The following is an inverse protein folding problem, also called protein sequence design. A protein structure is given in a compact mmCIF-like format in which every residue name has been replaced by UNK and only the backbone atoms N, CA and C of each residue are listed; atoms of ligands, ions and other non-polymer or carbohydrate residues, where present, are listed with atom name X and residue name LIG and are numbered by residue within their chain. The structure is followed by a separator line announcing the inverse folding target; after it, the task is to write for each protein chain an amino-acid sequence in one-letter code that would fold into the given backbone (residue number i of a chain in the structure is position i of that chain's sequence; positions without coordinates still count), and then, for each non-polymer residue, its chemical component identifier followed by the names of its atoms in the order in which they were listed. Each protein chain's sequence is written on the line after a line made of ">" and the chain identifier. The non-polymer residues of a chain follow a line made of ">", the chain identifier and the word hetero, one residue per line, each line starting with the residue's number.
data_IF_852084240985
#
_entry.id   IF_852084240985
#
_cell.length_a   1.000
_cell.length_b   1.000
_cell.length_c   1.000
_cell.angle_alpha   90.00
_cell.angle_beta   90.00
_cell.angle_gamma   90.00
#
_symmetry.space_group_name_H-M   'P 1'
#
loop_
_entity.id
_entity.type
_entity.pdbx_description
1 polymer ?
#
# COMPACT_ATOMS: atom_id res chain seq x y z
N UNK A 1 11.83 7.46 0.88
CA UNK A 1 12.93 5.97 0.01
C UNK A 1 12.96 5.92 -1.12
N UNK A 2 12.61 6.71 -2.10
CA UNK A 2 12.76 6.87 -3.61
C UNK A 2 14.23 7.17 -3.95
N UNK A 3 15.05 8.04 -3.03
CA UNK A 3 16.60 8.42 -3.40
C UNK A 3 17.09 7.62 -1.89
N UNK A 4 16.59 7.47 -0.76
CA UNK A 4 17.24 7.09 0.24
C UNK A 4 17.75 5.73 0.71
N UNK A 5 16.31 5.14 0.54
CA UNK A 5 15.69 3.68 1.07
C UNK A 5 15.42 3.80 2.29
N UNK A 6 15.74 5.25 2.97
CA UNK A 6 14.98 5.29 4.62
C UNK A 6 13.34 5.14 4.00
N UNK A 7 12.71 4.38 5.54
CA UNK A 7 11.12 4.58 5.48
C UNK A 7 11.13 5.77 6.63
N UNK A 8 10.06 6.14 6.36
CA UNK A 8 9.42 7.51 7.47
C UNK A 8 9.30 6.78 8.37
N UNK A 9 9.19 7.89 9.79
CA UNK A 9 8.60 7.30 10.92
C UNK A 9 7.13 7.54 11.27
N UNK A 10 6.03 6.78 10.42
CA UNK A 10 5.03 6.91 10.72
C UNK A 10 4.61 6.92 11.84
N UNK A 11 4.80 6.01 12.77
CA UNK A 11 4.33 5.78 14.19
C UNK A 11 4.62 7.25 15.05
N UNK A 12 5.71 7.98 14.32
CA UNK A 12 6.51 9.30 15.33
C UNK A 12 4.83 10.16 14.78
N UNK A 13 4.74 10.40 13.32
CA UNK A 13 3.50 10.93 12.87
C UNK A 13 2.64 10.89 12.96
N UNK A 14 1.85 9.99 13.84
CA UNK A 14 0.51 9.39 13.90
C UNK A 14 0.49 9.84 15.36
N UNK A 15 1.81 9.94 16.27
CA UNK A 15 1.49 10.81 17.94
C UNK A 15 1.60 12.00 17.98
N UNK A 16 2.19 12.63 16.75
CA UNK A 16 2.24 14.30 16.77
C UNK A 16 1.35 14.61 15.61
N UNK A 17 0.53 13.82 15.15
CA UNK A 17 -0.73 14.24 14.59
C UNK A 17 -1.94 14.07 15.09
N UNK A 18 -1.60 13.22 16.45
CA UNK A 18 -2.86 12.90 17.50
C UNK A 18 -2.84 14.17 18.30
N UNK A 19 -1.73 14.61 18.74
CA UNK A 19 -1.65 15.93 19.65
C UNK A 19 -2.07 16.92 18.96
N UNK A 20 -2.00 17.23 17.92
CA UNK A 20 -1.69 18.02 16.92
C UNK A 20 -3.72 18.52 16.76
N UNK A 21 -4.48 17.49 16.60
CA UNK A 21 -5.48 17.49 16.14
C UNK A 21 -6.77 17.51 17.67
N UNK A 22 -6.05 16.99 18.82
CA UNK A 22 -6.91 17.01 20.21
C UNK A 22 -6.84 18.54 20.73
N UNK A 23 -6.09 18.94 19.93
CA UNK A 23 -5.49 20.78 20.59
C UNK A 23 -5.93 21.70 19.44
N UNK A 24 -6.30 21.46 18.28
CA UNK A 24 -6.90 22.01 17.26
C UNK A 24 -8.46 21.93 16.82
N UNK A 25 -8.86 21.02 16.94
CA UNK A 25 -10.26 20.25 16.90
C UNK A 25 -10.40 19.68 15.20
N UNK A 26 -8.93 19.39 14.88
CA UNK A 26 -9.63 19.44 13.29
C UNK A 26 -9.32 17.94 13.52
N UNK A 27 -9.27 16.79 12.06
CA UNK A 27 -9.35 15.79 12.22
C UNK A 27 -8.53 14.94 11.08
N UNK A 28 -6.94 15.64 10.83
CA UNK A 28 -6.46 14.79 9.99
C UNK A 28 -5.61 13.80 9.95
N UNK A 29 -6.33 13.25 8.53
CA UNK A 29 -5.94 11.98 8.43
C UNK A 29 -4.00 11.37 7.90
N UNK A 30 -3.50 10.72 7.50
CA UNK A 30 -2.48 9.90 7.41
C UNK A 30 -2.74 8.86 6.01
N UNK A 31 -2.54 9.27 5.06
CA UNK A 31 -2.37 8.16 3.91
C UNK A 31 -0.37 8.08 4.03
N UNK A 32 -0.41 6.85 3.72
CA UNK A 32 0.76 6.26 3.70
C UNK A 32 1.13 5.85 2.21
N UNK A 33 1.85 6.86 1.70
CA UNK A 33 2.66 6.44 0.24
C UNK A 33 3.52 4.64 0.74
N UNK A 34 2.99 3.43 0.60
CA UNK A 34 3.80 2.76 0.67
C UNK A 34 4.28 2.03 -0.60
N UNK A 35 4.29 2.78 -1.90
CA UNK A 35 4.79 2.32 -3.28
C UNK A 35 5.66 1.14 -3.14
N UNK A 36 6.76 1.53 -2.55
CA UNK A 36 7.73 0.33 -2.54
C UNK A 36 7.92 -0.68 -1.46
N UNK A 37 7.55 0.26 0.00
CA UNK A 37 7.93 -0.81 1.72
C UNK A 37 6.31 -1.02 1.90
N UNK A 38 5.40 -1.56 1.19
CA UNK A 38 3.95 -2.26 1.54
C UNK A 38 4.82 -3.53 1.62
N UNK A 39 5.07 -3.88 -0.20
CA UNK A 39 5.52 -5.36 0.01
C UNK A 39 7.02 -5.77 0.63
N UNK A 40 7.56 -4.99 1.34
CA UNK A 40 9.00 -5.38 1.94
C UNK A 40 8.79 -5.19 3.63
N UNK A 41 8.21 -4.13 4.34
CA UNK A 41 7.78 -4.35 5.79
C UNK A 41 7.56 -5.38 5.79
N UNK A 42 6.08 -5.70 5.46
CA UNK A 42 5.18 -7.06 6.02
C UNK A 42 6.06 -8.21 6.30
N UNK A 43 7.25 -8.71 5.54
CA UNK A 43 8.21 -9.47 5.67
C UNK A 43 9.48 -9.47 6.04
N UNK A 44 9.79 -8.24 6.49
CA UNK A 44 11.19 -8.21 7.10
C UNK A 44 11.31 -7.68 8.25
N UNK A 45 10.15 -6.55 8.60
CA UNK A 45 10.14 -6.20 9.82
C UNK A 45 8.84 -5.92 10.29
N UNK A 46 8.23 -6.88 10.59
CA UNK A 46 6.39 -7.42 10.76
C UNK A 46 6.10 -5.91 12.26
N UNK A 47 7.06 -5.88 13.18
CA UNK A 47 7.11 -5.28 13.84
C UNK A 47 6.83 -3.89 13.52
N UNK A 48 7.66 -3.07 12.57
CA UNK A 48 7.44 -1.50 12.89
C UNK A 48 5.97 -1.19 12.36
N UNK A 49 5.38 -0.26 13.09
CA UNK A 49 3.79 0.10 12.92
C UNK A 49 4.18 1.53 11.82
N UNK A 50 3.24 1.39 10.95
CA UNK A 50 3.40 2.22 9.51
C UNK A 50 2.01 2.16 9.00
N UNK A 51 1.33 0.98 9.69
CA UNK A 51 -0.26 0.91 8.99
C UNK A 51 -0.85 0.89 9.72
N UNK A 52 -2.34 0.15 9.86
CA UNK A 52 -3.35 0.34 10.04
C UNK A 52 -3.57 0.27 11.74
N UNK A 53 -2.72 -0.51 11.92
CA UNK A 53 -2.26 -0.43 13.72
C UNK A 53 -2.44 0.85 14.29
N UNK A 54 -2.19 2.03 13.48
CA UNK A 54 -1.81 3.42 13.87
C UNK A 54 -3.70 4.17 13.62
N UNK A 55 -3.79 5.01 14.43
CA UNK A 55 -4.60 5.59 14.63
C UNK A 55 -5.29 6.29 13.45
N UNK A 56 -4.45 7.40 13.10
CA UNK A 56 -4.57 7.93 11.73
C UNK A 56 -4.42 7.68 10.55
N UNK A 57 -3.78 6.71 10.13
CA UNK A 57 -3.45 5.78 9.18
C UNK A 57 -4.97 5.44 8.41
N UNK A 58 -5.23 6.16 7.51
CA UNK A 58 -6.94 5.94 6.64
C UNK A 58 -6.69 5.29 5.38
N UNK A 59 -5.70 5.48 4.55
CA UNK A 59 -5.47 5.12 3.57
C UNK A 59 -3.89 4.24 3.39
N UNK A 60 -3.48 3.45 2.32
CA UNK A 60 -2.04 2.98 1.97
C UNK A 60 -2.55 2.71 0.60
N UNK A 61 -1.57 3.36 -0.37
CA UNK A 61 -0.95 2.95 -1.23
C UNK A 61 0.33 2.06 -1.45
N UNK A 62 0.35 1.16 -2.76
CA UNK A 62 1.00 0.24 -2.64
C UNK A 62 1.53 -0.08 -4.29
N UNK A 63 2.61 -0.40 -4.74
CA UNK A 63 2.58 -0.92 -6.21
C UNK A 63 3.39 -1.95 -6.35
N UNK A 64 2.51 -2.82 -6.88
CA UNK A 64 2.77 -4.21 -7.59
C UNK A 64 3.51 -4.46 -8.27
N UNK A 65 4.28 -3.82 -8.85
CA UNK A 65 5.05 -3.47 -9.90
C UNK A 65 6.72 -3.27 -9.56
N UNK A 66 6.78 -3.08 -8.58
CA UNK A 66 8.06 -3.02 -8.04
C UNK A 66 7.86 -4.11 -6.66
N UNK A 67 7.80 -4.42 -5.69
CA UNK A 67 8.32 -5.44 -5.24
C UNK A 67 7.32 -6.27 -4.84
N UNK A 68 5.61 -5.70 -5.60
CA UNK A 68 4.51 -7.10 -5.89
C UNK A 68 5.23 -8.24 -6.37
N UNK A 69 6.19 -7.84 -7.43
CA UNK A 69 6.84 -8.88 -8.41
C UNK A 69 5.99 -8.87 -9.30
N UNK A 70 5.26 -8.12 -10.46
CA UNK A 70 4.44 -8.21 -11.20
C UNK A 70 5.13 -6.99 -12.26
N UNK A 71 4.36 -6.87 -13.76
CA UNK A 71 4.72 -5.58 -14.62
C UNK A 71 4.38 -4.72 -13.95
N UNK A 72 4.48 -3.33 -14.95
CA UNK A 72 3.74 -1.94 -14.61
C UNK A 72 2.34 -2.19 -14.96
N UNK A 73 1.85 -1.19 -14.63
CA UNK A 73 0.56 -1.26 -14.88
C UNK A 73 -0.74 -1.75 -13.58
N UNK A 74 -0.22 -2.19 -12.50
CA UNK A 74 -1.18 -2.31 -10.91
C UNK A 74 -0.63 -1.35 -10.19
N UNK A 75 -1.54 -0.68 -9.32
CA UNK A 75 -1.23 -0.01 -8.03
C UNK A 75 -2.40 -0.50 -7.10
N UNK A 76 -2.34 -0.66 -5.72
CA UNK A 76 -3.21 -0.71 -5.29
C UNK A 76 -3.37 0.12 -4.08
N UNK A 77 -4.77 0.63 -4.28
CA UNK A 77 -4.67 1.26 -2.66
C UNK A 77 -6.08 1.16 -1.64
N UNK A 78 -5.56 1.16 -0.41
CA UNK A 78 -6.05 -0.17 0.33
C UNK A 78 -6.38 0.97 1.67
N UNK A 79 -7.81 0.77 2.01
CA UNK A 79 -8.64 1.86 3.28
C UNK A 79 -8.95 1.24 4.47
N UNK A 80 -8.86 1.99 5.23
CA UNK A 80 -8.65 0.95 6.85
C UNK A 80 -10.52 1.02 6.83
N UNK A 81 -11.44 1.06 6.47
CA UNK A 81 -12.79 1.22 6.74
C UNK A 81 -13.71 2.18 5.15
N UNK A 82 -14.64 1.45 4.86
CA UNK A 82 -15.19 1.72 3.49
C UNK A 82 -15.61 3.49 3.58
N UNK A 83 -16.03 4.09 5.01
CA UNK A 83 -16.46 5.11 5.20
C UNK A 83 -15.47 6.32 4.93
N UNK A 84 -14.08 5.56 5.12
CA UNK A 84 -12.80 6.88 4.41
C UNK A 84 -12.32 7.34 2.60
N UNK A 85 -13.25 6.03 2.51
CA UNK A 85 -13.43 6.55 0.43
C UNK A 85 -14.28 7.59 0.19
N UNK A 86 -14.13 8.63 -0.21
CA UNK A 86 -15.01 9.45 -0.39
C UNK A 86 -16.07 9.37 -1.77
N UNK A 87 -17.00 9.88 -1.48
CA UNK A 87 -18.77 9.50 -2.31
C UNK A 87 -17.86 9.98 -3.57
N UNK A 88 -17.62 11.00 -3.78
CA UNK A 88 -17.17 11.55 -4.72
C UNK A 88 -16.18 10.88 -6.07
N UNK A 89 -15.83 9.74 -5.31
CA UNK A 89 -14.77 8.96 -5.92
C UNK A 89 -15.31 7.67 -6.63
N UNK A 90 -17.04 7.71 -6.28
CA UNK A 90 -17.34 6.30 -6.55
C UNK A 90 -18.70 7.11 -7.69
N UNK A 91 -18.75 6.32 -8.63
CA UNK A 91 -19.71 6.06 -9.10
C UNK A 91 -20.41 5.02 -9.75
N UNK A 92 -21.87 4.85 -9.46
CA UNK A 92 -23.06 4.01 -10.03
C UNK A 92 -23.11 3.64 -11.67
N UNK A 93 -22.25 2.62 -11.91
CA UNK A 93 -22.82 3.02 -13.96
C UNK A 93 -23.78 1.53 -13.82
N UNK A 94 -24.72 1.90 -14.36
CA UNK A 94 -25.96 0.92 -14.56
C UNK A 94 -25.24 0.12 -15.76
N UNK A 95 -24.48 -0.48 -16.11
CA UNK A 95 -24.30 -1.18 -17.53
C UNK A 95 -24.36 -3.10 -17.35
N UNK A 96 -25.21 -3.46 -18.35
CA UNK A 96 -25.68 -4.43 -18.60
C UNK A 96 -26.20 -5.21 -17.71
N UNK A 97 -27.39 -4.50 -17.24
CA UNK A 97 -28.66 -4.53 -16.71
C UNK A 97 -27.92 -4.77 -15.02
N UNK A 98 -27.15 -4.08 -14.54
CA UNK A 98 -26.64 -4.24 -13.11
C UNK A 98 -25.95 -3.23 -13.08
N UNK A 99 -26.20 -2.57 -11.40
CA UNK A 99 -25.71 -1.37 -11.26
C UNK A 99 -24.11 -1.75 -10.15
N UNK A 100 -23.34 -1.48 -11.08
CA UNK A 100 -21.61 -1.36 -10.64
C UNK A 100 -21.20 -0.27 -10.48
N UNK A 101 -21.02 -0.14 -8.87
CA UNK A 101 -19.82 0.78 -8.46
C UNK A 101 -18.75 0.37 -8.85
N UNK A 102 -18.03 2.24 -9.78
CA UNK A 102 -16.84 1.94 -10.04
C UNK A 102 -15.99 3.16 -8.96
N UNK A 103 -14.66 3.26 -9.31
CA UNK A 103 -13.79 3.92 -8.46
C UNK A 103 -12.47 3.91 -9.24
N UNK A 104 -12.41 4.80 -10.16
CA UNK A 104 -11.85 5.01 -11.50
C UNK A 104 -11.86 6.25 -12.70
N UNK A 105 -11.05 6.29 -12.90
CA UNK A 105 -11.15 7.04 -14.08
C UNK A 105 -12.00 6.96 -15.44
N UNK A 106 -11.68 5.01 -15.16
CA UNK A 106 -12.03 4.44 -16.93
C UNK A 106 -13.33 3.54 -16.62
N UNK A 107 -14.05 2.98 -17.88
CA UNK A 107 -14.17 2.02 -17.43
C UNK A 107 -13.38 0.64 -17.66
N UNK A 108 -13.14 0.52 -18.88
CA UNK A 108 -12.22 -0.54 -19.59
C UNK A 108 -10.76 -0.34 -18.93
N UNK A 109 -10.13 -1.82 -18.18
CA UNK A 109 -8.94 -1.60 -17.90
C UNK A 109 -8.44 -2.55 -18.26
N UNK A 110 -6.60 -2.90 -18.63
CA UNK A 110 -5.98 -4.02 -18.21
C UNK A 110 -6.31 -4.89 -17.49
N UNK A 111 -6.53 -6.12 -17.11
CA UNK A 111 -6.70 -6.68 -16.35
C UNK A 111 -5.30 -7.57 -15.82
N UNK A 112 -4.38 -8.00 -16.66
CA UNK A 112 -3.20 -9.05 -16.77
C UNK A 112 -2.50 -8.99 -15.51
N UNK A 113 -2.22 -8.00 -14.95
CA UNK A 113 -1.29 -7.32 -14.24
C UNK A 113 -1.98 -7.93 -12.59
N UNK A 114 -3.32 -7.38 -12.53
CA UNK A 114 -3.84 -7.98 -11.41
C UNK A 114 -4.22 -9.19 -11.28
N UNK A 115 -4.25 -10.38 -12.64
CA UNK A 115 -3.92 -11.80 -12.31
C UNK A 115 -2.88 -12.46 -12.20
N UNK A 116 -1.66 -11.21 -13.03
CA UNK A 116 -0.41 -11.62 -12.65
C UNK A 116 0.12 -11.92 -10.83
N UNK A 117 -0.75 -10.67 -10.10
CA UNK A 117 -0.24 -10.48 -8.84
C UNK A 117 -0.67 -11.37 -8.10
N UNK A 118 -1.78 -11.82 -8.49
CA UNK A 118 -3.09 -12.89 -7.67
C UNK A 118 -2.75 -14.26 -7.64
N UNK A 119 -1.73 -14.15 -8.77
CA UNK A 119 -1.07 -15.51 -9.20
C UNK A 119 0.21 -15.61 -8.23
N UNK A 120 1.07 -14.80 -8.53
CA UNK A 120 2.17 -14.50 -7.30
C UNK A 120 1.83 -14.54 -5.76
N UNK A 121 0.91 -14.75 -5.38
CA UNK A 121 -0.22 -14.43 -4.17
C UNK A 121 -0.04 -15.75 -3.74
N UNK A 122 -0.99 -16.56 -4.67
CA UNK A 122 -1.23 -17.81 -4.92
C UNK A 122 0.39 -18.92 -4.63
N UNK A 123 0.79 -18.73 -5.55
CA UNK A 123 2.51 -19.46 -5.46
C UNK A 123 3.21 -19.10 -5.01
N UNK A 124 3.43 -17.82 -4.46
CA UNK A 124 4.73 -17.81 -3.13
C UNK A 124 4.00 -17.37 -1.81
N UNK A 125 2.50 -17.38 -1.52
CA UNK A 125 2.22 -16.95 -0.23
C UNK A 125 3.08 -16.14 0.86
N UNK A 126 2.99 -15.87 1.64
CA UNK A 126 3.91 -15.10 2.69
C UNK A 126 5.01 -15.56 3.02
N UNK A 127 5.55 -16.88 2.61
CA UNK A 127 6.99 -17.46 2.77
C UNK A 127 7.78 -17.00 1.36
N UNK A 128 7.05 -17.30 0.60
CA UNK A 128 7.84 -16.91 -0.68
C UNK A 128 8.48 -15.52 -0.76
N UNK A 129 7.48 -14.13 -0.32
CA UNK A 129 7.72 -12.68 -0.70
C UNK A 129 8.76 -12.89 0.45
N UNK A 130 8.48 -13.52 1.83
CA UNK A 130 9.86 -13.10 3.02
C UNK A 130 10.82 -13.58 2.16
N UNK A 131 11.01 -14.81 1.28
CA UNK A 131 12.52 -14.99 1.15
C UNK A 131 13.41 -14.26 0.00
N UNK A 132 12.02 -13.94 -1.18
CA UNK A 132 12.70 -13.53 -1.95
C UNK A 132 13.17 -12.11 -1.51
N UNK A 133 12.18 -10.89 -0.47
CA UNK A 133 12.52 -9.70 0.02
C UNK A 133 14.02 -10.22 1.29
N UNK A 134 14.19 -10.99 1.76
CA UNK A 134 15.32 -11.28 2.63
C UNK A 134 16.49 -11.52 1.40
N UNK A 135 16.21 -12.25 0.41
CA UNK A 135 17.75 -12.01 -0.31
C UNK A 135 17.84 -11.09 -1.19
N UNK A 136 17.35 -10.36 -1.74
CA UNK A 136 17.12 -8.38 -2.06
C UNK A 136 18.30 -7.92 -0.96
N UNK A 137 17.67 -8.36 0.39
CA UNK A 137 18.59 -7.41 1.45
C UNK A 137 19.27 -7.82 1.69
N UNK A 138 19.79 -8.88 1.46
CA UNK A 138 21.32 -9.76 1.74
C UNK A 138 21.98 -8.92 0.80
N UNK A 139 21.89 -9.07 -0.55
CA UNK A 139 22.31 -9.18 -1.67
C UNK A 139 22.86 -7.34 -1.56
N UNK A 140 21.79 -6.57 -1.48
CA UNK A 140 22.00 -4.71 -1.01
C UNK A 140 23.25 -5.06 0.07
N UNK A 141 23.38 -5.41 1.36
CA UNK A 141 24.26 -5.30 2.32
C UNK A 141 25.12 -5.68 1.41
N UNK A 142 25.65 -6.90 1.11
CA UNK A 142 26.96 -7.47 0.25
C UNK A 142 27.21 -6.14 -0.11
N UNK A 143 26.83 -5.48 -1.20
CA UNK A 143 27.20 -4.51 -2.52
C UNK A 143 27.43 -3.07 -1.76
N UNK A 144 26.72 -2.80 -0.92
CA UNK A 144 27.29 -1.82 0.09
C UNK A 144 28.36 -1.95 1.03
N UNK A 145 28.92 -3.05 1.52
CA UNK A 145 30.10 -3.34 2.37
C UNK A 145 31.43 -3.93 1.25
N UNK A 146 30.90 -3.27 -0.11
CA UNK A 146 31.76 -3.47 -1.02
C UNK A 146 32.58 -1.68 -1.37
#
# INVERSE_FOLDING_TARGET
>A
MTWTGLNDDVEALDKALDAYNAKTGYDIPIHVDAATGGFILPFLSPETKWDFRLKWVLSISTSGHKFGLVYPGLGWIVWKDKKYLPDAMSFSVNYLGANITQVGLNFSRPAAQILGQYYQFIRLGFQGYKAIQYNSMEITKYITAK
#
